data_IF_213705905562
#
_entry.id   IF_213705905562
#
_cell.length_a   1.000
_cell.length_b   1.000
_cell.length_c   1.000
_cell.angle_alpha   90.00
_cell.angle_beta   90.00
_cell.angle_gamma   90.00
#
_symmetry.space_group_name_H-M   'P 1'
#
loop_
_entity.id
_entity.type
_entity.pdbx_description
1 polymer ?
#
# COMPACT_ATOMS: atom_id res chain seq x y z
N UNK A 1 18.96 -37.59 28.08
CA UNK A 1 18.97 -37.00 26.94
C UNK A 1 17.89 -36.57 26.48
N UNK A 2 17.59 -34.99 27.19
CA UNK A 2 16.63 -34.37 26.80
C UNK A 2 17.16 -32.64 26.47
N UNK A 3 18.14 -32.29 27.33
CA UNK A 3 18.29 -31.00 27.09
C UNK A 3 18.94 -30.02 25.57
N UNK A 4 18.93 -31.10 24.52
CA UNK A 4 19.09 -30.49 23.05
C UNK A 4 18.06 -30.08 22.28
N UNK A 5 17.26 -30.25 22.71
CA UNK A 5 15.97 -30.29 22.18
C UNK A 5 15.34 -28.43 22.49
N UNK A 6 15.21 -27.70 23.21
CA UNK A 6 15.43 -26.54 23.26
C UNK A 6 15.89 -25.70 22.36
N UNK A 7 17.16 -25.29 22.47
CA UNK A 7 17.51 -24.64 21.16
C UNK A 7 16.86 -24.48 19.69
N UNK A 8 16.92 -25.73 19.58
CA UNK A 8 16.43 -26.02 18.02
C UNK A 8 15.12 -25.53 18.13
N UNK A 9 13.89 -25.69 19.40
CA UNK A 9 12.51 -25.39 18.91
C UNK A 9 12.67 -23.98 19.52
N UNK A 10 13.60 -23.63 19.65
CA UNK A 10 13.23 -21.91 19.46
C UNK A 10 13.83 -21.25 18.73
N UNK A 11 14.81 -21.83 17.92
CA UNK A 11 15.14 -21.19 16.36
C UNK A 11 14.49 -21.59 15.28
N UNK A 12 13.41 -22.88 15.42
CA UNK A 12 12.53 -23.04 14.81
C UNK A 12 11.14 -21.30 14.72
N UNK A 13 10.82 -21.51 16.10
CA UNK A 13 9.79 -20.38 16.48
C UNK A 13 10.13 -19.72 15.84
N UNK A 14 11.74 -18.53 15.81
CA UNK A 14 12.25 -17.49 15.73
C UNK A 14 11.81 -17.26 14.15
N UNK A 15 12.32 -18.34 13.29
CA UNK A 15 11.99 -18.36 12.13
C UNK A 15 10.66 -18.45 11.59
N UNK A 16 9.75 -18.77 12.32
CA UNK A 16 8.40 -19.34 11.72
C UNK A 16 7.87 -17.87 11.66
N UNK A 17 7.97 -16.99 12.64
CA UNK A 17 7.99 -15.59 13.43
C UNK A 17 8.54 -14.77 12.33
N UNK A 18 9.49 -14.54 12.31
CA UNK A 18 10.43 -13.80 11.40
C UNK A 18 9.63 -14.37 9.68
N UNK A 19 9.45 -15.15 9.35
CA UNK A 19 8.21 -15.56 7.74
C UNK A 19 6.96 -15.29 7.86
N UNK A 20 6.44 -15.53 8.84
CA UNK A 20 4.83 -15.01 8.90
C UNK A 20 4.88 -13.35 9.19
N UNK A 21 6.08 -12.59 9.54
CA UNK A 21 6.15 -11.43 9.78
C UNK A 21 6.10 -10.72 8.26
N UNK A 22 6.95 -10.99 7.55
CA UNK A 22 7.37 -10.76 6.10
C UNK A 22 5.93 -11.05 5.32
N UNK A 23 5.73 -11.93 5.51
CA UNK A 23 3.81 -12.29 5.06
C UNK A 23 3.05 -11.54 5.27
N UNK A 24 2.89 -11.08 6.33
CA UNK A 24 2.09 -10.50 6.90
C UNK A 24 2.21 -8.42 6.02
N UNK A 25 3.63 -8.41 6.35
CA UNK A 25 3.80 -6.67 5.53
C UNK A 25 3.63 -7.46 3.78
N UNK A 26 4.02 -7.75 3.15
CA UNK A 26 3.45 -7.96 1.90
C UNK A 26 2.36 -7.44 1.27
N UNK A 27 1.33 -8.39 2.22
CA UNK A 27 -0.26 -8.24 2.60
C UNK A 27 -0.61 -7.03 2.04
N UNK A 28 -0.03 -6.30 3.46
CA UNK A 28 -0.53 -4.91 4.17
C UNK A 28 -0.31 -4.38 2.86
N UNK A 29 1.30 -3.94 2.10
CA UNK A 29 1.83 -3.30 1.00
C UNK A 29 0.90 -3.55 -0.09
N UNK A 30 0.11 -4.42 -0.14
CA UNK A 30 -0.27 -5.48 -1.75
C UNK A 30 -1.85 -4.49 -1.41
N UNK A 31 -2.54 -4.68 -0.43
CA UNK A 31 -3.76 -3.93 -0.02
C UNK A 31 -3.89 -2.61 -0.43
N UNK A 32 -2.51 -2.06 0.05
CA UNK A 32 -2.12 -0.18 -0.02
C UNK A 32 -2.46 -0.44 -1.63
N UNK A 33 -1.28 -0.98 -2.41
CA UNK A 33 -1.48 -0.27 -3.63
C UNK A 33 -2.66 -0.68 -4.57
N UNK A 34 -3.41 -2.18 -4.34
CA UNK A 34 -4.58 -1.81 -4.34
C UNK A 34 -5.39 -1.03 -4.43
N UNK A 35 -5.07 -0.51 -2.88
CA UNK A 35 -6.55 0.83 -3.04
C UNK A 35 -6.24 1.73 -3.72
N UNK A 36 -5.06 1.99 -3.57
CA UNK A 36 -4.43 3.61 -4.51
C UNK A 36 -4.52 3.41 -5.70
N UNK A 37 -4.59 2.18 -6.43
CA UNK A 37 -4.69 1.78 -7.63
C UNK A 37 -6.60 1.99 -8.08
N UNK A 38 -7.25 1.78 -7.21
CA UNK A 38 -8.55 2.30 -7.48
C UNK A 38 -9.43 3.66 -7.58
N UNK A 39 -8.13 4.14 -7.43
CA UNK A 39 -8.64 5.58 -7.10
C UNK A 39 -8.88 6.58 -5.40
N UNK A 40 -8.32 5.49 -4.61
CA UNK A 40 -8.78 5.92 -3.13
C UNK A 40 -7.57 7.01 -3.18
N UNK A 41 -7.75 7.83 -2.13
CA UNK A 41 -6.34 8.85 -1.43
C UNK A 41 -5.68 8.02 -0.26
N UNK A 42 -4.69 7.89 -0.44
CA UNK A 42 -3.49 7.16 0.43
C UNK A 42 -3.92 7.55 1.78
N UNK A 43 -4.60 9.10 2.42
CA UNK A 43 -4.54 9.04 3.56
C UNK A 43 -5.95 8.71 3.89
N UNK A 44 -6.80 8.83 3.28
CA UNK A 44 -8.00 7.64 3.72
C UNK A 44 -7.69 6.39 4.13
N UNK A 45 -6.48 5.68 2.67
CA UNK A 45 -6.29 3.95 3.01
C UNK A 45 -5.47 3.58 4.21
N UNK A 46 -4.95 5.01 4.25
CA UNK A 46 -3.81 4.94 5.65
C UNK A 46 -4.41 4.58 7.23
N UNK A 47 -5.93 5.13 7.04
CA UNK A 47 -7.01 4.68 8.38
C UNK A 47 -7.77 3.59 8.40
N UNK A 48 -7.91 3.06 7.13
CA UNK A 48 -8.79 1.90 7.21
C UNK A 48 -8.49 0.70 8.35
N UNK A 49 -9.60 0.49 9.00
CA UNK A 49 -9.61 -0.94 9.42
C UNK A 49 -8.32 -2.17 10.19
N UNK A 50 -8.45 -2.44 8.45
CA UNK A 50 -7.57 -3.26 8.06
C UNK A 50 -6.28 -3.02 8.67
N UNK A 51 -5.58 -1.81 7.60
CA UNK A 51 -4.36 -1.13 7.78
C UNK A 51 -4.08 -1.09 9.68
N UNK A 52 -4.63 -0.53 10.35
CA UNK A 52 -4.77 -0.47 11.79
C UNK A 52 -4.91 -1.53 12.79
N UNK A 53 -5.68 -2.40 12.28
CA UNK A 53 -5.69 -3.85 12.72
C UNK A 53 -3.91 -4.43 12.42
N UNK A 54 -3.17 -4.29 11.88
CA UNK A 54 -2.38 -5.77 10.74
C UNK A 54 -1.10 -4.85 10.85
N UNK A 55 -1.14 -3.83 11.30
CA UNK A 55 0.17 -2.75 11.31
C UNK A 55 -0.12 -1.16 12.36
N UNK A 56 1.05 -1.45 13.08
CA UNK A 56 1.43 0.23 13.72
C UNK A 56 1.50 1.12 13.40
N UNK A 57 0.97 2.50 14.27
CA UNK A 57 1.38 3.44 13.10
C UNK A 57 3.13 3.87 12.70
N UNK A 58 4.04 3.08 13.47
CA UNK A 58 5.58 3.41 12.55
C UNK A 58 5.36 2.62 11.36
N UNK A 59 5.08 1.01 11.51
CA UNK A 59 5.24 0.19 10.18
C UNK A 59 4.37 1.01 9.44
N UNK A 60 3.08 1.67 9.54
CA UNK A 60 2.31 1.72 8.34
C UNK A 60 2.98 3.48 7.71
N UNK A 61 4.01 3.69 8.41
CA UNK A 61 5.07 5.04 8.06
C UNK A 61 6.14 4.39 7.25
N UNK A 62 6.23 3.08 7.63
CA UNK A 62 7.52 2.88 6.88
C UNK A 62 7.04 2.02 5.72
N UNK A 63 6.04 1.52 5.27
CA UNK A 63 5.03 1.12 4.14
C UNK A 63 5.00 2.25 3.06
N UNK A 64 4.97 3.43 3.80
CA UNK A 64 5.02 4.75 2.76
C UNK A 64 6.01 4.99 2.02
N UNK A 65 7.01 4.58 2.29
CA UNK A 65 8.62 4.29 1.70
C UNK A 65 8.70 3.08 1.00
N UNK A 66 8.28 2.50 0.86
CA UNK A 66 7.97 1.02 -0.14
C UNK A 66 7.73 1.75 -1.19
N UNK A 67 9.14 1.23 -2.11
CA UNK A 67 9.00 1.82 -3.56
C UNK A 67 7.51 0.88 -4.74
N UNK A 68 7.38 0.52 -4.74
CA UNK A 68 5.87 -0.02 -5.23
C UNK A 68 4.25 0.61 -4.48
N UNK A 69 4.45 0.95 -2.96
CA UNK A 69 3.77 2.28 -2.73
C UNK A 69 3.51 3.96 -3.25
N UNK A 70 4.92 4.03 -3.53
CA UNK A 70 5.51 5.16 -4.13
C UNK A 70 4.79 5.46 -5.45
N UNK A 71 4.89 3.97 -6.51
CA UNK A 71 5.06 4.16 -7.43
C UNK A 71 3.69 4.06 -7.88
N UNK A 72 2.88 3.06 -7.02
CA UNK A 72 0.91 3.28 -6.81
C UNK A 72 0.66 4.44 -6.94
N UNK A 73 1.27 5.36 -6.08
CA UNK A 73 0.91 6.89 -6.04
C UNK A 73 1.21 7.58 -7.13
N UNK A 74 2.36 7.25 -7.64
CA UNK A 74 2.47 8.66 -8.72
C UNK A 74 1.85 7.82 -9.65
N UNK A 75 1.51 6.71 -10.22
CA UNK A 75 0.41 6.23 -11.24
C UNK A 75 -0.58 6.83 -11.18
N UNK A 76 -1.32 7.07 -9.65
CA UNK A 76 -2.68 7.54 -9.85
C UNK A 76 -2.60 8.91 -9.69
N UNK A 77 -1.69 9.49 -9.44
CA UNK A 77 -1.54 11.07 -9.35
C UNK A 77 -1.27 11.19 -11.07
N UNK A 78 -0.52 10.81 -11.34
CA UNK A 78 -0.21 10.87 -13.04
C UNK A 78 -2.00 11.25 -13.77
N UNK A 79 -3.02 9.65 -13.55
CA UNK A 79 -4.28 9.43 -14.23
C UNK A 79 -5.19 10.37 -13.78
N UNK A 80 -5.08 10.90 -12.42
CA UNK A 80 -5.68 12.06 -12.42
C UNK A 80 -5.47 13.49 -12.86
N UNK A 81 -4.47 13.66 -13.23
CA UNK A 81 -3.96 14.79 -13.90
C UNK A 81 -4.42 14.54 -15.50
N UNK A 82 -4.25 13.32 -16.06
CA UNK A 82 -4.37 13.14 -17.67
C UNK A 82 -6.08 13.27 -17.84
N UNK A 83 -6.83 12.88 -16.86
CA UNK A 83 -8.12 13.08 -16.86
C UNK A 83 -8.97 14.13 -16.91
N UNK A 84 -7.88 15.15 -15.79
CA UNK A 84 -8.02 16.46 -15.67
C UNK A 84 -8.03 17.48 -17.05
N UNK A 85 -6.77 16.75 -17.88
CA UNK A 85 -6.85 17.41 -19.04
C UNK A 85 -7.91 17.05 -19.93
N UNK A 86 -7.97 15.74 -20.36
CA UNK A 86 -9.21 15.22 -21.13
C UNK A 86 -10.76 16.44 -20.83
N UNK A 87 -10.88 16.67 -19.84
CA UNK A 87 -12.34 17.42 -18.75
C UNK A 87 -12.24 19.13 -19.81
N UNK A 88 -10.83 19.61 -19.39
CA UNK A 88 -10.92 20.75 -19.59
C UNK A 88 -10.76 21.12 -21.36
N UNK A 89 -10.30 20.20 -22.33
CA UNK A 89 -9.84 20.39 -23.52
C UNK A 89 -11.61 19.77 -24.26
N UNK A 90 -11.93 19.95 -23.74
CA UNK A 90 -13.82 19.18 -24.34
C UNK A 90 -14.53 20.02 -24.25
N UNK A 91 -14.23 21.18 -23.03
CA UNK A 91 -15.07 22.47 -22.91
C UNK A 91 -14.61 23.93 -23.88
N UNK A 92 -13.73 24.15 -23.94
CA UNK A 92 -13.70 25.06 -25.00
C UNK A 92 -13.64 24.99 -26.63
N UNK A 93 -14.38 23.90 -27.00
CA UNK A 93 -15.19 23.32 -27.95
C UNK A 93 -17.03 23.61 -28.34
N UNK A 94 -16.67 24.69 -27.33
CA UNK A 94 -18.66 25.07 -27.73
C UNK A 94 -18.92 26.51 -28.68
N UNK A 95 -18.59 26.18 -29.85
CA UNK A 95 -19.20 27.04 -30.27
C UNK A 95 -19.89 28.43 -30.21
N UNK A 96 -18.64 29.25 -30.97
CA UNK A 96 -19.43 31.16 -31.39
C UNK A 96 -20.18 30.78 -32.50
N UNK A 97 -21.29 31.14 -32.72
CA UNK A 97 -22.29 31.20 -33.94
C UNK A 97 -21.62 32.93 -34.12
N UNK A 98 -21.67 32.68 -35.47
CA UNK A 98 -21.81 34.08 -36.56
C UNK A 98 -22.24 34.95 -36.46
#
# INVERSE_FOLDING_TARGET
MTDDVEPVVRGIQKRFRDLSVDVREERVIRYIVGQVRSGRRIDTVMADEYLTTHASAVERAQMLENPAVIKAIEEEIQQQFASYRMVTNTGDAETIPE
#
